data_IF_439551841521
#
_entry.id   IF_439551841521
#
_cell.length_a   1.000
_cell.length_b   1.000
_cell.length_c   1.000
_cell.angle_alpha   90.00
_cell.angle_beta   90.00
_cell.angle_gamma   90.00
#
_symmetry.space_group_name_H-M   'P 1'
#
loop_
_entity.id
_entity.type
_entity.pdbx_description
1 polymer ?
#
# COMPACT_ATOMS: atom_id res chain seq x y z
N UNK A 1 -10.67 20.14 -8.71
CA UNK A 1 -11.34 20.35 -10.48
C UNK A 1 -10.87 20.64 -11.36
N UNK A 2 -10.05 21.49 -11.71
CA UNK A 2 -9.32 22.06 -12.89
C UNK A 2 -8.74 21.27 -13.26
N UNK A 3 -7.80 20.38 -12.72
CA UNK A 3 -6.55 19.52 -13.54
C UNK A 3 -7.62 17.96 -14.00
N UNK A 4 -8.72 17.76 -12.93
CA UNK A 4 -8.81 16.24 -13.64
C UNK A 4 -9.97 16.59 -14.47
N UNK A 5 -10.63 17.74 -14.55
CA UNK A 5 -11.12 18.11 -15.92
C UNK A 5 -10.19 18.43 -16.95
N UNK A 6 -9.28 18.75 -16.66
CA UNK A 6 -8.28 18.90 -18.36
C UNK A 6 -7.51 17.48 -18.54
N UNK A 7 -7.55 16.79 -17.36
CA UNK A 7 -7.32 15.42 -17.77
C UNK A 7 -7.98 14.59 -18.85
N UNK A 8 -9.64 14.80 -17.78
CA UNK A 8 -10.74 13.89 -18.91
C UNK A 8 -10.44 14.14 -20.35
N UNK A 9 -10.77 15.51 -20.46
CA UNK A 9 -10.75 16.20 -21.70
C UNK A 9 -9.61 16.23 -22.58
N UNK A 10 -8.20 15.77 -22.08
CA UNK A 10 -7.14 15.23 -23.04
C UNK A 10 -7.41 14.22 -23.33
N UNK A 11 -7.37 12.79 -22.36
CA UNK A 11 -7.65 11.91 -22.79
C UNK A 11 -8.94 11.60 -23.71
N UNK A 12 -9.55 12.31 -23.73
CA UNK A 12 -11.34 12.42 -25.30
C UNK A 12 -10.57 12.86 -26.09
N UNK A 13 -9.32 14.17 -26.07
CA UNK A 13 -8.82 14.62 -27.59
C UNK A 13 -7.80 13.74 -27.87
N UNK A 14 -6.79 12.92 -27.07
CA UNK A 14 -6.28 11.81 -27.61
C UNK A 14 -6.98 10.70 -28.13
N UNK A 15 -8.23 10.25 -28.31
CA UNK A 15 -8.88 9.24 -28.28
C UNK A 15 -9.64 9.94 -29.30
N UNK A 16 -9.92 10.69 -29.64
CA UNK A 16 -10.15 11.39 -31.09
C UNK A 16 -9.69 11.37 -32.25
N UNK A 17 -8.21 11.84 -32.20
CA UNK A 17 -6.87 11.65 -32.95
C UNK A 17 -6.67 10.03 -33.40
N UNK A 18 -7.11 9.13 -31.94
CA UNK A 18 -6.93 7.79 -31.94
C UNK A 18 -7.68 6.96 -33.41
N UNK A 19 -8.97 7.76 -33.05
CA UNK A 19 -10.24 7.04 -34.07
C UNK A 19 -9.83 8.04 -35.41
N UNK A 20 -8.78 9.04 -35.63
CA UNK A 20 -9.20 9.42 -36.49
C UNK A 20 -8.27 9.30 -37.95
N UNK A 21 -8.04 9.47 -39.06
CA UNK A 21 -7.05 8.84 -40.53
C UNK A 21 -5.29 9.67 -39.57
N UNK A 22 -5.22 9.84 -38.75
CA UNK A 22 -3.82 10.01 -37.81
C UNK A 22 -3.72 8.79 -36.77
N UNK A 23 -4.53 7.21 -36.88
CA UNK A 23 -4.58 6.61 -35.96
C UNK A 23 -2.96 5.53 -36.39
N UNK A 24 -2.17 5.27 -37.42
CA UNK A 24 -1.27 5.24 -37.86
C UNK A 24 -0.07 5.86 -36.94
N UNK A 25 0.20 7.41 -37.11
CA UNK A 25 0.82 8.64 -36.81
C UNK A 25 0.58 8.57 -35.38
N UNK A 26 -0.49 8.11 -34.39
CA UNK A 26 -1.01 8.16 -32.88
C UNK A 26 -0.07 6.00 -32.69
N UNK A 27 0.45 5.53 -33.32
CA UNK A 27 0.61 4.13 -33.42
C UNK A 27 2.08 4.09 -32.88
N UNK A 28 2.73 4.72 -34.04
CA UNK A 28 4.19 5.29 -34.29
C UNK A 28 4.61 6.03 -33.04
N UNK A 29 3.57 7.12 -32.44
CA UNK A 29 3.92 8.01 -31.41
C UNK A 29 4.19 7.14 -30.34
N UNK A 30 3.36 6.22 -29.85
CA UNK A 30 3.12 5.56 -28.92
C UNK A 30 2.95 4.42 -28.40
N UNK A 31 2.75 3.54 -29.24
CA UNK A 31 2.54 1.97 -29.34
C UNK A 31 0.95 1.67 -30.05
N UNK A 32 0.82 0.40 -30.18
CA UNK A 32 -0.46 -0.14 -30.70
C UNK A 32 -1.42 -0.26 -29.41
N UNK A 33 -0.40 -0.87 -28.31
CA UNK A 33 -1.34 -1.26 -27.11
C UNK A 33 -2.06 0.08 -26.51
N UNK A 34 -1.40 1.12 -26.35
CA UNK A 34 -1.65 2.43 -26.01
C UNK A 34 -2.83 3.02 -26.40
N UNK A 35 -2.51 3.06 -28.32
CA UNK A 35 -3.80 3.44 -28.89
C UNK A 35 -5.01 2.76 -28.33
N UNK A 36 -5.14 1.39 -28.62
CA UNK A 36 -6.20 0.47 -28.13
C UNK A 36 -6.87 1.34 -27.11
N UNK A 37 -6.06 1.25 -26.07
CA UNK A 37 -6.73 1.95 -24.35
C UNK A 37 -7.34 2.70 -24.47
N UNK A 38 -6.89 4.15 -25.73
CA UNK A 38 -7.05 4.98 -25.28
C UNK A 38 -8.55 4.93 -26.52
N UNK A 39 -8.98 4.35 -27.36
CA UNK A 39 -10.18 3.89 -28.14
C UNK A 39 -11.16 3.09 -27.34
N UNK A 40 -10.51 2.58 -26.22
CA UNK A 40 -11.60 1.98 -25.33
C UNK A 40 -11.81 2.85 -23.68
N UNK A 41 -11.18 4.38 -23.88
CA UNK A 41 -11.22 5.19 -23.06
C UNK A 41 -12.86 5.71 -22.92
N UNK A 42 -13.72 5.49 -21.79
CA UNK A 42 -14.85 6.41 -22.06
C UNK A 42 -14.44 7.66 -20.96
N UNK A 43 -15.25 8.85 -21.27
CA UNK A 43 -15.11 10.04 -20.64
C UNK A 43 -16.50 9.99 -19.41
N UNK A 44 -15.48 10.32 -18.54
CA UNK A 44 -15.97 10.61 -16.94
C UNK A 44 -17.34 11.06 -17.02
N UNK A 45 -18.22 10.46 -16.18
CA UNK A 45 -19.67 11.12 -15.94
C UNK A 45 -19.61 12.11 -14.60
N UNK A 46 -20.57 13.14 -14.58
CA UNK A 46 -20.45 14.14 -13.43
C UNK A 46 -20.20 13.78 -12.41
N UNK A 47 -20.91 12.40 -12.04
CA UNK A 47 -20.83 11.39 -11.07
C UNK A 47 -20.08 11.39 -10.52
N UNK A 48 -19.10 10.56 -11.57
CA UNK A 48 -17.86 10.14 -11.16
C UNK A 48 -16.78 10.89 -11.04
N UNK A 49 -16.61 12.17 -11.59
CA UNK A 49 -16.07 13.08 -11.24
C UNK A 49 -15.78 14.00 -9.77
N UNK A 50 -17.04 14.15 -9.62
CA UNK A 50 -17.88 14.48 -8.38
C UNK A 50 -17.39 13.59 -6.86
N UNK A 51 -17.50 12.37 -6.99
CA UNK A 51 -17.04 11.39 -6.15
C UNK A 51 -15.24 11.15 -6.40
N UNK A 52 -14.52 11.21 -7.76
CA UNK A 52 -13.06 11.11 -7.49
C UNK A 52 -12.95 12.92 -7.01
N UNK A 53 -13.28 13.89 -6.94
CA UNK A 53 -12.79 14.88 -6.48
C UNK A 53 -13.17 15.07 -5.40
N UNK A 54 -14.05 14.46 -4.75
CA UNK A 54 -14.19 14.06 -2.96
C UNK A 54 -13.39 12.63 -2.63
N UNK A 55 -13.19 12.02 -3.22
CA UNK A 55 -11.67 10.93 -2.51
C UNK A 55 -10.48 12.03 -2.36
N UNK A 56 -10.28 12.70 -3.43
CA UNK A 56 -8.74 13.06 -3.25
C UNK A 56 -8.75 14.37 -2.45
N UNK A 57 -10.35 15.02 -1.89
CA UNK A 57 -10.03 15.62 -1.10
C UNK A 57 -10.10 14.96 0.67
N UNK A 58 -10.95 13.82 0.78
CA UNK A 58 -10.63 13.07 2.24
C UNK A 58 -9.23 12.59 2.14
N UNK A 59 -8.57 12.39 0.61
CA UNK A 59 -7.16 11.95 0.94
C UNK A 59 -6.31 13.12 1.19
N UNK A 60 -6.18 14.00 0.95
CA UNK A 60 -5.46 15.05 1.65
C UNK A 60 -5.91 15.59 2.80
N UNK A 61 -6.70 15.33 3.29
CA UNK A 61 -7.15 15.62 4.82
C UNK A 61 -6.72 14.63 5.49
N UNK A 62 -7.23 13.36 5.16
CA UNK A 62 -6.48 12.33 6.02
C UNK A 62 -4.59 12.43 6.13
N UNK A 63 -4.18 12.93 5.04
CA UNK A 63 -2.42 12.78 4.94
C UNK A 63 -2.55 14.26 5.73
N UNK A 64 -2.74 15.14 6.05
CA UNK A 64 -2.78 16.42 6.44
C UNK A 64 -2.87 16.07 8.35
N UNK A 65 -3.92 15.50 8.34
CA UNK A 65 -4.12 14.71 9.83
C UNK A 65 -3.23 13.60 10.28
N UNK A 66 -3.02 12.92 9.53
CA UNK A 66 -2.38 12.31 9.78
C UNK A 66 -0.58 12.49 9.76
N UNK A 67 -0.42 13.37 9.32
CA UNK A 67 0.74 13.60 9.29
C UNK A 67 1.08 14.97 10.65
N UNK A 68 0.16 15.06 11.21
CA UNK A 68 0.39 16.30 13.05
C UNK A 68 1.05 15.32 13.86
N UNK A 69 1.86 15.67 15.04
CA UNK A 69 2.23 15.33 15.88
C UNK A 69 1.48 15.03 16.88
N UNK A 70 0.73 13.40 17.91
CA UNK A 70 0.30 13.45 18.71
C UNK A 70 0.90 12.97 19.77
N UNK A 71 0.77 13.75 20.85
CA UNK A 71 0.92 13.70 22.59
C UNK A 71 -0.27 12.97 23.25
N UNK A 72 0.37 12.19 24.18
CA UNK A 72 -0.06 11.41 25.51
C UNK A 72 0.60 11.93 26.61
N UNK A 73 -0.13 12.83 28.04
CA UNK A 73 0.74 12.86 29.24
C UNK A 73 0.80 11.84 30.12
N UNK A 74 1.84 11.35 30.46
CA UNK A 74 2.03 10.23 31.43
C UNK A 74 2.73 10.98 32.36
N UNK A 75 2.61 10.75 33.67
CA UNK A 75 2.98 11.19 34.94
C UNK A 75 3.71 12.41 35.02
N UNK A 76 2.88 13.26 34.42
CA UNK A 76 2.73 14.93 33.91
C UNK A 76 3.96 15.12 33.07
N UNK A 77 4.30 14.47 32.52
CA UNK A 77 5.24 14.41 31.37
C UNK A 77 4.56 14.50 30.03
N UNK A 78 4.73 15.18 29.33
CA UNK A 78 4.53 14.75 27.18
C UNK A 78 5.19 14.30 27.15
N UNK A 79 4.57 12.82 26.15
CA UNK A 79 4.97 11.90 25.32
C UNK A 79 4.94 12.16 23.60
N UNK A 80 5.54 11.90 23.13
CA UNK A 80 5.23 11.67 21.34
C UNK A 80 6.04 10.35 21.23
N UNK A 81 5.67 9.77 19.71
CA UNK A 81 6.41 8.45 19.29
C UNK A 81 7.55 8.56 19.20
N UNK A 82 8.71 9.64 19.14
CA UNK A 82 9.92 9.90 18.77
C UNK A 82 10.95 9.94 20.28
N UNK A 83 10.02 10.95 21.25
CA UNK A 83 10.53 10.25 22.51
C UNK A 83 10.29 9.24 23.02
N UNK A 84 9.32 8.44 23.33
CA UNK A 84 8.75 7.05 23.12
C UNK A 84 9.85 6.13 22.18
N UNK A 85 10.50 6.33 21.13
CA UNK A 85 11.34 5.78 20.92
C UNK A 85 12.82 5.17 21.41
N UNK A 86 13.26 6.70 21.80
CA UNK A 86 14.28 7.01 22.62
C UNK A 86 14.85 6.64 23.71
N UNK A 87 13.45 6.77 24.69
CA UNK A 87 13.59 6.09 26.33
C UNK A 87 13.11 4.93 26.41
N UNK A 88 12.46 4.33 25.28
CA UNK A 88 11.40 2.76 25.51
C UNK A 88 12.15 2.07 26.08
N UNK A 89 13.63 1.72 26.01
CA UNK A 89 14.66 0.57 26.83
C UNK A 89 15.13 0.76 27.98
N UNK A 90 14.32 2.03 28.27
CA UNK A 90 15.09 2.25 30.42
C UNK A 90 13.84 2.65 30.50
N UNK A 91 12.17 2.50 30.10
CA UNK A 91 11.06 2.41 30.71
C UNK A 91 10.56 0.97 31.24
N UNK A 92 9.68 1.07 32.15
CA UNK A 92 8.99 -0.15 32.19
C UNK A 92 8.16 -0.58 31.35
N UNK A 93 7.71 -1.76 30.87
CA UNK A 93 7.35 -2.50 29.53
C UNK A 93 5.14 -1.89 29.79
N UNK A 94 4.98 -1.86 30.40
CA UNK A 94 3.42 -1.43 30.75
C UNK A 94 3.60 -0.23 30.61
N UNK A 95 4.55 0.80 31.23
CA UNK A 95 4.51 2.62 30.87
C UNK A 95 4.78 2.88 29.38
N UNK A 96 5.50 1.92 28.95
CA UNK A 96 5.70 2.20 26.84
C UNK A 96 4.46 1.74 26.29
N UNK A 97 3.78 0.69 26.74
CA UNK A 97 2.51 0.52 26.34
C UNK A 97 1.70 1.17 26.48
N UNK A 98 1.24 1.71 27.58
CA UNK A 98 0.03 2.78 27.97
C UNK A 98 0.52 4.03 27.53
N UNK A 99 1.69 4.55 27.09
CA UNK A 99 1.71 6.02 26.43
C UNK A 99 1.73 5.74 24.83
N UNK A 100 2.21 4.52 24.28
CA UNK A 100 1.58 3.75 22.95
C UNK A 100 0.91 3.72 22.72
N UNK A 101 -0.03 3.18 23.32
CA UNK A 101 -1.70 3.04 23.01
C UNK A 101 -2.56 4.73 23.08
N UNK A 102 -1.84 5.74 24.37
CA UNK A 102 -2.33 6.76 24.45
C UNK A 102 -1.91 8.02 23.36
N UNK A 103 -0.81 7.52 22.46
CA UNK A 103 -0.61 8.48 21.43
C UNK A 103 -1.36 8.06 20.18
N UNK A 104 -1.26 6.46 19.72
CA UNK A 104 -2.52 5.99 18.87
C UNK A 104 -3.55 6.03 18.87
N UNK A 105 -4.40 6.32 20.04
CA UNK A 105 -6.02 6.80 20.64
C UNK A 105 -5.81 8.35 20.42
N UNK A 106 -5.09 9.02 20.03
CA UNK A 106 -5.41 10.59 19.68
C UNK A 106 -5.26 10.89 18.23
N UNK A 107 -4.21 9.95 17.84
CA UNK A 107 -4.19 9.40 16.11
C UNK A 107 -5.83 9.15 15.89
N UNK A 108 -6.01 8.37 16.27
CA UNK A 108 -7.86 7.44 15.61
C UNK A 108 -8.38 8.24 16.02
N UNK A 109 -8.78 9.21 16.85
CA UNK A 109 -9.85 9.75 17.22
C UNK A 109 -9.57 11.02 16.25
N UNK A 110 -8.34 11.60 15.56
CA UNK A 110 -8.01 12.37 14.65
C UNK A 110 -8.92 12.05 13.52
N UNK A 111 -8.09 11.36 12.66
CA UNK A 111 -8.40 10.45 11.57
C UNK A 111 -9.69 10.09 11.27
N UNK A 112 -10.13 8.78 12.30
CA UNK A 112 -11.32 8.12 12.42
C UNK A 112 -12.93 8.16 11.67
N UNK A 113 -12.93 9.79 11.50
CA UNK A 113 -14.20 10.02 10.61
C UNK A 113 -13.76 10.43 9.47
N UNK A 114 -12.54 10.99 9.02
CA UNK A 114 -11.95 11.00 7.30
C UNK A 114 -12.11 9.50 7.06
N UNK A 115 -11.13 8.69 7.55
CA UNK A 115 -10.72 7.26 6.95
C UNK A 115 -12.34 6.73 6.67
N UNK A 116 -13.41 6.66 7.48
CA UNK A 116 -14.60 6.04 7.18
C UNK A 116 -15.33 6.46 6.19
N UNK A 117 -15.31 8.25 6.09
CA UNK A 117 -15.74 8.58 4.87
C UNK A 117 -15.42 8.51 3.38
N UNK A 118 -14.23 8.57 3.58
CA UNK A 118 -12.92 7.96 2.96
C UNK A 118 -13.39 6.48 2.00
N UNK A 119 -13.48 5.40 2.78
CA UNK A 119 -13.98 3.86 2.98
C UNK A 119 -15.29 4.38 2.43
N UNK A 120 -16.76 4.87 2.54
CA UNK A 120 -17.66 4.98 1.80
C UNK A 120 -17.74 5.46 0.74
N UNK A 121 -17.18 6.68 0.46
CA UNK A 121 -16.97 7.30 -1.14
C UNK A 121 -16.25 6.15 -1.94
N UNK A 122 -15.22 5.59 -1.82
CA UNK A 122 -14.59 4.57 -2.45
C UNK A 122 -15.22 3.36 -2.78
N UNK A 123 -16.17 3.29 -1.88
CA UNK A 123 -17.29 2.02 -2.15
C UNK A 123 -18.67 2.06 -3.06
N UNK A 124 -18.48 3.99 -3.06
CA UNK A 124 -19.51 4.30 -4.27
C UNK A 124 -18.87 4.43 -5.34
N UNK A 125 -17.60 4.78 -5.26
CA UNK A 125 -16.81 4.58 -6.82
C UNK A 125 -17.04 3.81 -7.34
N UNK A 126 -16.69 2.31 -6.59
CA UNK A 126 -16.44 0.87 -6.81
C UNK A 126 -17.98 0.13 -7.37
N UNK A 127 -18.92 0.68 -7.17
CA UNK A 127 -20.18 0.36 -7.50
C UNK A 127 -20.82 1.21 -8.76
N UNK A 128 -19.92 2.06 -8.94
CA UNK A 128 -20.37 3.18 -10.44
C UNK A 128 -19.84 2.38 -11.42
N UNK A 129 -18.61 1.38 -10.93
CA UNK A 129 -17.62 0.75 -12.14
C UNK A 129 -18.12 -0.85 -12.20
N UNK A 130 -19.31 -1.10 -11.71
CA UNK A 130 -19.83 -1.99 -11.53
C UNK A 130 -19.59 -3.52 -10.52
N UNK A 131 -18.52 -3.02 -9.77
CA UNK A 131 -17.65 -3.57 -8.56
C UNK A 131 -18.77 -3.89 -7.51
N UNK A 132 -18.55 -5.33 -6.80
CA UNK A 132 -19.79 -5.45 -5.42
C UNK A 132 -18.76 -4.05 -4.25
N UNK A 133 -17.42 -4.13 -3.86
CA UNK A 133 -16.41 -3.55 -2.99
C UNK A 133 -15.36 -2.73 -3.83
N UNK A 134 -14.44 -1.80 -2.95
CA UNK A 134 -13.35 -0.91 -3.53
C UNK A 134 -12.51 -2.26 -3.65
N UNK A 135 -12.35 -3.09 -2.29
CA UNK A 135 -11.09 -4.10 -2.79
C UNK A 135 -11.09 -4.66 -4.22
N UNK A 136 -12.46 -5.31 -4.48
CA UNK A 136 -12.56 -5.88 -6.19
C UNK A 136 -12.33 -4.88 -6.84
N UNK A 137 -12.59 -3.35 -6.93
CA UNK A 137 -12.33 -2.99 -8.04
C UNK A 137 -10.50 -2.41 -8.07
N UNK A 138 -10.11 -1.78 -7.19
CA UNK A 138 -9.23 -1.56 -6.71
C UNK A 138 -8.29 -2.53 -7.43
N UNK A 139 -8.52 -3.89 -6.81
CA UNK A 139 -7.38 -5.43 -7.85
C UNK A 139 -7.47 -5.01 -9.18
N UNK A 140 -8.78 -5.14 -10.07
CA UNK A 140 -8.85 -5.28 -11.35
C UNK A 140 -8.22 -3.77 -11.85
N UNK A 141 -9.13 -2.20 -11.28
CA UNK A 141 -8.67 -0.90 -12.78
C UNK A 141 -7.58 -0.34 -11.26
N UNK A 142 -7.39 -0.26 -10.35
CA UNK A 142 -6.45 0.44 -9.45
C UNK A 142 -5.15 0.19 -9.84
N UNK A 143 -4.77 -1.42 -9.38
CA UNK A 143 -3.83 -2.17 -9.50
C UNK A 143 -3.45 -3.01 -10.63
N UNK A 144 -4.02 -3.00 -11.37
CA UNK A 144 -4.10 -3.93 -12.29
C UNK A 144 -3.41 -5.19 -12.29
N UNK A 145 -4.42 -6.15 -11.15
CA UNK A 145 -3.19 -7.53 -11.03
C UNK A 145 -4.17 -8.40 -12.19
N UNK A 146 -3.18 -9.09 -12.36
CA UNK A 146 -3.65 -9.84 -13.39
C UNK A 146 -4.10 -11.72 -12.44
N UNK A 147 -4.33 -11.22 -11.00
CA UNK A 147 -4.99 -12.28 -10.49
C UNK A 147 -6.15 -11.72 -9.54
N UNK A 148 -7.09 -12.26 -9.06
CA UNK A 148 -8.12 -12.32 -8.08
C UNK A 148 -8.01 -11.94 -6.46
N UNK A 149 -8.88 -11.29 -5.86
CA UNK A 149 -9.12 -11.26 -4.59
C UNK A 149 -9.36 -12.46 -3.49
N UNK A 150 -9.95 -13.82 -4.36
CA UNK A 150 -10.21 -14.64 -4.19
C UNK A 150 -9.07 -15.70 -4.22
N UNK A 151 -8.25 -15.69 -5.29
CA UNK A 151 -6.71 -16.37 -5.72
C UNK A 151 -5.94 -15.62 -4.34
N UNK A 152 -5.96 -14.49 -4.44
CA UNK A 152 -5.18 -13.80 -3.02
C UNK A 152 -5.50 -14.62 -1.41
N UNK A 153 -6.53 -14.97 -1.17
CA UNK A 153 -7.27 -15.40 -0.31
C UNK A 153 -6.72 -17.18 0.03
N UNK A 154 -7.21 -17.46 -1.10
CA UNK A 154 -6.29 -19.02 -0.99
C UNK A 154 -4.95 -18.95 -1.01
N UNK A 155 -4.10 -18.09 -1.69
CA UNK A 155 -2.64 -17.85 -1.30
C UNK A 155 -2.47 -17.88 0.22
N UNK A 156 -2.82 -17.19 0.59
CA UNK A 156 -3.08 -16.92 2.39
C UNK A 156 -3.25 -17.45 2.97
N UNK A 157 -3.94 -18.58 2.72
CA UNK A 157 -4.63 -19.98 3.21
C UNK A 157 -3.65 -21.10 2.88
N UNK A 158 -2.97 -21.10 2.21
CA UNK A 158 -1.62 -21.66 2.03
C UNK A 158 -0.46 -21.41 2.61
N UNK A 159 0.18 -20.08 2.65
CA UNK A 159 0.92 -19.77 3.51
C UNK A 159 1.09 -19.54 4.95
N UNK A 160 -0.45 -19.74 5.85
CA UNK A 160 -1.11 -19.97 7.09
C UNK A 160 -0.63 -21.76 7.59
N UNK A 161 -0.73 -22.45 6.59
CA UNK A 161 -1.34 -23.41 6.60
C UNK A 161 0.27 -24.18 6.55
N UNK A 162 1.24 -23.85 5.92
CA UNK A 162 2.73 -24.12 5.61
C UNK A 162 3.72 -23.51 5.65
N UNK A 163 3.47 -22.46 5.48
CA UNK A 163 4.74 -20.77 6.18
C UNK A 163 4.74 -20.80 7.37
N UNK A 164 3.45 -20.17 8.21
CA UNK A 164 3.28 -20.21 9.72
C UNK A 164 3.83 -20.99 10.81
N UNK A 165 3.63 -22.59 10.34
CA UNK A 165 4.22 -24.06 11.42
C UNK A 165 5.33 -23.76 11.57
N UNK A 166 6.24 -22.97 9.98
CA UNK A 166 7.49 -23.43 10.14
C UNK A 166 8.46 -22.20 11.11
N UNK A 167 7.47 -21.31 10.54
CA UNK A 167 7.99 -20.05 11.36
C UNK A 167 8.04 -19.91 13.02
N UNK A 168 6.86 -20.96 12.95
CA UNK A 168 6.50 -20.93 14.70
C UNK A 168 7.55 -21.83 15.20
N UNK A 169 7.82 -23.22 14.47
CA UNK A 169 9.42 -24.09 14.49
C UNK A 169 10.90 -23.72 14.84
N UNK A 170 10.95 -22.71 14.09
CA UNK A 170 12.08 -22.15 13.68
C UNK A 170 12.48 -21.11 14.70
N UNK A 171 11.31 -20.07 15.68
CA UNK A 171 10.97 -19.72 16.34
C UNK A 171 11.63 -20.13 18.03
N UNK A 172 10.83 -21.40 18.13
CA UNK A 172 11.54 -22.24 19.42
C UNK A 172 12.72 -22.86 19.60
N UNK A 173 13.23 -22.52 17.82
CA UNK A 173 14.66 -23.23 17.81
C UNK A 173 15.69 -22.30 18.32
N UNK A 174 15.34 -20.75 17.56
CA UNK A 174 15.73 -19.40 17.52
C UNK A 174 15.56 -18.55 18.94
N UNK A 175 16.57 -19.04 19.52
CA UNK A 175 16.56 -18.54 21.31
C UNK A 175 16.69 -16.30 21.04
N UNK A 176 16.36 -15.53 21.61
CA UNK A 176 16.67 -14.23 21.12
C UNK A 176 17.79 -13.95 21.09
N UNK A 177 18.88 -14.69 21.74
CA UNK A 177 20.13 -14.44 22.40
C UNK A 177 20.74 -14.94 20.60
N UNK A 178 20.53 -15.89 20.06
CA UNK A 178 20.90 -16.70 19.00
C UNK A 178 20.89 -15.95 17.72
N UNK A 179 19.23 -15.21 17.65
CA UNK A 179 18.82 -14.70 16.93
C UNK A 179 19.99 -12.80 16.35
N UNK A 180 19.88 -12.51 17.75
CA UNK A 180 20.46 -11.50 18.01
C UNK A 180 22.12 -11.11 17.82
N UNK A 181 22.33 -12.83 17.60
CA UNK A 181 24.15 -13.40 17.60
C UNK A 181 24.13 -12.90 15.81
N UNK A 182 23.44 -13.89 15.14
CA UNK A 182 23.28 -13.97 13.92
C UNK A 182 22.71 -12.57 12.99
N UNK A 183 21.95 -11.80 13.89
CA UNK A 183 22.04 -10.23 13.24
C UNK A 183 22.92 -9.49 13.04
N UNK A 184 24.26 -9.77 14.71
CA UNK A 184 25.02 -8.68 14.55
C UNK A 184 26.36 -9.40 14.11
N UNK A 185 26.40 -10.68 13.67
CA UNK A 185 27.23 -11.31 12.68
C UNK A 185 26.97 -10.76 11.23
N UNK A 186 25.99 -10.65 10.63
CA UNK A 186 25.45 -10.02 9.44
C UNK A 186 25.80 -8.83 8.97
N UNK A 187 25.83 -7.96 10.06
CA UNK A 187 26.17 -6.45 10.14
C UNK A 187 27.52 -6.58 9.97
N UNK A 188 27.66 -5.80 8.96
CA UNK A 188 29.48 -5.74 8.25
C UNK A 188 29.80 -6.63 7.02
N UNK A 189 29.13 -7.44 6.56
CA UNK A 189 29.40 -8.77 6.00
C UNK A 189 28.63 -7.77 4.74
N UNK A 190 29.30 -7.76 3.07
CA UNK A 190 29.32 -7.28 1.97
C UNK A 190 28.39 -7.88 1.33
N UNK A 191 27.21 -6.97 0.57
CA UNK A 191 26.28 -7.55 -0.26
C UNK A 191 26.90 -9.02 -0.77
N UNK A 192 28.01 -8.51 -1.46
CA UNK A 192 28.40 -9.66 -2.84
C UNK A 192 29.35 -11.13 -1.93
N UNK A 193 29.40 -10.50 -0.24
CA UNK A 193 30.01 -12.31 0.30
C UNK A 193 29.09 -12.68 0.78
N UNK A 194 27.50 -12.02 1.01
CA UNK A 194 26.31 -13.15 1.33
C UNK A 194 25.98 -13.72 0.06
N UNK A 195 25.78 -13.20 -1.16
CA UNK A 195 25.36 -13.65 -2.86
C UNK A 195 26.72 -14.74 -2.74
N UNK A 196 27.61 -15.13 -2.51
CA UNK A 196 28.56 -15.66 -2.87
C UNK A 196 28.50 -17.07 -2.05
N UNK A 197 28.31 -16.94 -0.72
CA UNK A 197 28.24 -17.90 0.60
C UNK A 197 26.47 -18.54 0.17
N UNK A 198 25.37 -18.06 -0.10
CA UNK A 198 23.86 -18.56 -0.66
C UNK A 198 23.78 -19.02 -1.84
N UNK A 199 24.93 -18.75 -2.58
CA UNK A 199 25.00 -18.80 -4.18
C UNK A 199 24.85 -20.36 -4.51
N UNK A 200 25.74 -21.56 -3.94
CA UNK A 200 25.58 -22.65 -3.75
C UNK A 200 24.50 -23.07 -3.43
N UNK A 201 23.62 -22.84 -2.44
CA UNK A 201 22.20 -23.47 -2.02
C UNK A 201 21.16 -23.00 -2.82
N UNK A 202 21.36 -21.57 -3.29
CA UNK A 202 20.21 -21.54 -4.50
C UNK A 202 20.24 -22.28 -6.03
N UNK A 203 21.50 -22.41 -6.29
CA UNK A 203 21.50 -23.48 -7.78
C UNK A 203 20.94 -25.08 -7.06
N UNK A 204 21.25 -25.32 -5.86
CA UNK A 204 20.91 -26.69 -5.54
C UNK A 204 18.96 -26.91 -5.55
N UNK A 205 18.20 -25.84 -5.29
CA UNK A 205 17.10 -25.15 -5.02
C UNK A 205 16.14 -24.86 -6.38
N UNK A 206 16.89 -24.10 -7.24
CA UNK A 206 16.59 -23.82 -8.89
C UNK A 206 17.95 -23.92 -9.49
N UNK A 207 18.41 -24.74 -10.01
CA UNK A 207 19.32 -24.57 -11.49
C UNK A 207 19.53 -23.84 -12.36
N UNK A 208 18.45 -22.72 -12.54
CA UNK A 208 18.28 -21.91 -13.37
C UNK A 208 18.21 -20.20 -13.20
N UNK A 209 18.88 -20.72 -11.68
CA UNK A 209 18.84 -19.38 -10.82
C UNK A 209 20.51 -18.83 -10.92
#
# INVERSE_FOLDING_TARGET
>A
DDMMDYGDRLNVAIRELCKSPYQNTMTELMNAEQVEAYLEYEEMTDEEKELTAKENSLEQEYEQLSSEEFYYEYDGEEWDLNRLNMEADEMDHDAVIEIYQGICKQRNDAVGEVFVELVDVRNEIAKLNGYDNYAEYAYDAVYVRDYTLDETRDHLKEIRKHVVPVMADMKDVLNDTDYMRLYSEGQGTESSSIIEQIGPYLEEIDPEL
#
